data_IF_707861780074
#
_entry.id   IF_707861780074
#
_cell.length_a   1.000
_cell.length_b   1.000
_cell.length_c   1.000
_cell.angle_alpha   90.00
_cell.angle_beta   90.00
_cell.angle_gamma   90.00
#
_symmetry.space_group_name_H-M   'P 1'
#
loop_
_entity.id
_entity.type
_entity.pdbx_description
1 polymer ?
#
# COMPACT_ATOMS: atom_id res chain seq x y z
N UNK A 1 -9.75 -24.73 -45.47
CA UNK A 1 -10.51 -23.74 -44.29
C UNK A 1 -9.64 -24.18 -43.10
N UNK A 2 -8.56 -22.83 -43.02
CA UNK A 2 -7.96 -22.93 -41.43
C UNK A 2 -8.89 -22.02 -40.24
N UNK A 3 -8.39 -23.11 -39.45
CA UNK A 3 -8.73 -22.79 -38.26
C UNK A 3 -7.71 -21.90 -37.54
N UNK A 4 -8.43 -20.20 -37.07
CA UNK A 4 -7.59 -19.77 -36.42
C UNK A 4 -7.84 -19.53 -35.18
N UNK A 5 -6.90 -20.34 -34.38
CA UNK A 5 -6.87 -20.52 -32.34
C UNK A 5 -6.63 -19.42 -32.32
N UNK A 6 -7.53 -18.68 -31.77
CA UNK A 6 -7.60 -17.41 -30.70
C UNK A 6 -6.65 -18.14 -29.68
N UNK A 7 -5.38 -17.80 -29.10
CA UNK A 7 -5.02 -17.70 -28.75
C UNK A 7 -5.10 -16.96 -27.18
N UNK A 8 -5.98 -17.36 -26.31
CA UNK A 8 -5.99 -16.49 -24.82
C UNK A 8 -4.93 -15.93 -24.27
N UNK A 9 -4.66 -14.88 -24.55
CA UNK A 9 -3.41 -14.22 -23.86
C UNK A 9 -3.82 -14.19 -22.46
N UNK A 10 -3.19 -14.98 -21.95
CA UNK A 10 -3.14 -14.86 -20.19
C UNK A 10 -2.45 -13.24 -20.28
N UNK A 11 -3.42 -12.53 -19.89
CA UNK A 11 -2.71 -11.30 -19.36
C UNK A 11 -2.28 -11.35 -18.15
N UNK A 12 -1.33 -11.52 -17.69
CA UNK A 12 -1.02 -11.49 -16.32
C UNK A 12 -1.90 -9.81 -15.84
N UNK A 13 -2.42 -10.29 -14.79
CA UNK A 13 -2.74 -8.97 -13.95
C UNK A 13 -1.64 -8.42 -13.51
N UNK A 14 -1.54 -7.15 -13.48
CA UNK A 14 -0.17 -6.15 -13.48
C UNK A 14 -0.38 -6.41 -12.04
N UNK A 15 0.63 -6.89 -11.46
CA UNK A 15 0.53 -7.13 -9.97
C UNK A 15 1.66 -6.16 -9.65
N UNK A 16 0.41 -5.24 -9.34
CA UNK A 16 0.97 -3.75 -8.55
C UNK A 16 1.55 -4.07 -7.08
N UNK A 17 2.82 -3.76 -6.68
CA UNK A 17 3.69 -4.11 -5.59
C UNK A 17 3.29 -2.76 -4.70
N UNK A 18 3.67 -1.21 -5.44
CA UNK A 18 3.55 -0.04 -4.32
C UNK A 18 2.87 0.73 -5.71
N UNK A 19 1.80 1.62 -4.82
CA UNK A 19 1.19 3.10 -5.68
C UNK A 19 1.54 3.87 -4.71
N UNK A 20 1.30 5.15 -4.83
CA UNK A 20 1.64 6.55 -4.62
C UNK A 20 1.13 7.75 -5.34
N UNK A 21 0.10 8.18 -4.59
CA UNK A 21 -0.12 9.85 -5.01
C UNK A 21 -0.65 10.51 -4.27
N UNK A 22 -1.87 11.57 -4.85
CA UNK A 22 -2.90 12.40 -4.25
C UNK A 22 -4.05 11.88 -3.99
N UNK A 23 -4.37 12.55 -2.62
CA UNK A 23 -5.48 12.03 -2.38
C UNK A 23 -6.72 13.71 -2.08
N UNK A 24 -7.60 13.82 -2.56
CA UNK A 24 -8.31 15.16 -2.59
C UNK A 24 -9.54 14.64 -2.19
N UNK A 25 -9.89 15.16 -0.70
CA UNK A 25 -11.03 14.82 -0.07
C UNK A 25 -11.88 16.57 0.10
N UNK A 26 -13.01 16.67 0.45
CA UNK A 26 -13.76 17.92 0.13
C UNK A 26 -13.33 19.10 0.84
N UNK A 27 -12.26 18.55 2.10
CA UNK A 27 -11.91 19.77 2.60
C UNK A 27 -10.05 19.57 2.84
N UNK A 28 -9.60 19.01 2.37
CA UNK A 28 -8.42 18.07 2.55
C UNK A 28 -7.46 18.07 1.20
N UNK A 29 -6.19 18.14 1.83
CA UNK A 29 -5.34 17.84 0.29
C UNK A 29 -4.66 16.52 1.01
N UNK A 30 -4.09 15.47 0.37
CA UNK A 30 -3.30 14.77 1.16
C UNK A 30 -2.77 14.08 0.27
N UNK A 31 -1.61 13.07 0.76
CA UNK A 31 -0.88 12.30 -0.23
C UNK A 31 -1.38 10.63 0.31
N UNK A 32 -1.36 9.68 -0.34
CA UNK A 32 -1.62 8.46 -0.55
C UNK A 32 -0.39 7.34 -1.05
N UNK A 33 0.25 6.26 -0.07
CA UNK A 33 0.43 5.05 -0.19
C UNK A 33 0.18 3.96 0.12
N UNK A 34 -0.19 2.96 -1.27
CA UNK A 34 -0.56 1.78 -0.62
C UNK A 34 0.57 0.61 -0.98
N UNK A 35 0.66 -0.18 -0.20
CA UNK A 35 1.57 -0.96 -0.38
C UNK A 35 1.22 -2.61 -0.54
N UNK A 36 0.38 -3.48 -1.28
CA UNK A 36 0.37 -4.89 -1.52
C UNK A 36 1.20 -6.25 -0.62
N UNK A 37 -0.10 -6.44 0.07
CA UNK A 37 0.94 -7.03 1.17
C UNK A 37 0.63 -8.89 0.24
N UNK A 38 -0.45 -9.21 0.19
CA UNK A 38 -1.03 -10.47 -0.40
C UNK A 38 -1.92 -10.40 -1.81
N UNK A 39 -2.37 -11.17 -2.12
CA UNK A 39 -3.17 -11.27 -3.41
C UNK A 39 -4.47 -10.62 -3.50
N UNK A 40 -5.11 -9.97 -2.70
CA UNK A 40 -6.41 -9.26 -1.87
C UNK A 40 -6.23 -8.18 -1.04
N UNK A 41 -5.01 -8.10 -0.60
CA UNK A 41 -4.63 -7.23 1.02
C UNK A 41 -3.69 -6.39 0.55
N UNK A 42 -3.98 -4.98 0.53
CA UNK A 42 -3.17 -3.98 0.78
C UNK A 42 -2.78 -3.16 1.88
N UNK A 43 -1.64 -2.30 2.13
CA UNK A 43 -1.40 -1.34 3.40
C UNK A 43 -1.81 -0.07 2.58
N UNK A 44 -2.35 0.61 3.42
CA UNK A 44 -2.57 2.09 2.47
C UNK A 44 -1.70 3.02 4.25
N UNK A 45 -1.10 4.10 3.58
CA UNK A 45 -0.62 4.72 4.60
C UNK A 45 -1.21 6.35 3.51
N UNK A 46 -2.04 7.32 4.55
CA UNK A 46 -2.40 8.73 3.85
C UNK A 46 -1.67 9.43 5.06
N UNK A 47 -0.98 10.52 4.17
CA UNK A 47 -0.34 11.97 5.20
C UNK A 47 -1.53 12.94 4.60
N UNK A 48 -2.58 13.36 5.27
CA UNK A 48 -3.25 14.86 5.34
C UNK A 48 -2.62 15.85 5.88
N UNK A 49 -1.90 16.71 5.03
CA UNK A 49 -1.98 18.48 5.97
C UNK A 49 -2.57 19.40 5.61
N UNK A 50 -2.98 19.81 6.30
CA UNK A 50 -4.18 21.29 6.71
C UNK A 50 -3.63 22.39 7.18
N UNK A 51 -3.82 23.94 7.11
CA UNK A 51 -3.29 24.62 7.70
C UNK A 51 -3.02 25.21 9.33
N UNK A 52 -3.68 23.82 9.86
CA UNK A 52 -3.75 24.09 11.00
C UNK A 52 -3.84 22.28 11.81
N UNK A 53 -3.36 21.65 11.26
CA UNK A 53 -4.07 19.75 11.47
C UNK A 53 -2.68 19.08 10.28
N UNK A 54 -1.91 18.44 11.18
CA UNK A 54 -0.95 17.53 9.99
C UNK A 54 -1.73 16.02 10.82
N UNK A 55 -2.05 14.98 10.06
CA UNK A 55 -2.19 13.49 10.24
C UNK A 55 -2.02 12.44 9.35
N UNK A 56 -1.20 11.63 10.13
CA UNK A 56 -0.99 10.16 8.93
C UNK A 56 -2.07 9.08 9.58
N UNK A 57 -2.64 8.58 8.83
CA UNK A 57 -3.59 7.40 8.59
C UNK A 57 -2.53 6.16 8.10
N UNK A 58 -3.23 4.78 8.81
CA UNK A 58 -2.66 3.61 8.40
C UNK A 58 -3.66 2.82 8.51
N UNK A 59 -4.15 1.80 7.10
CA UNK A 59 -5.03 1.25 6.85
C UNK A 59 -4.80 -0.19 6.35
N UNK A 60 -5.61 -1.23 6.45
CA UNK A 60 -5.34 -2.47 6.47
C UNK A 60 -6.70 -2.90 5.33
N UNK A 61 -6.58 -2.88 3.94
CA UNK A 61 -7.58 -3.34 3.31
C UNK A 61 -8.07 -4.77 2.13
N UNK A 62 -9.13 -5.02 2.47
CA UNK A 62 -9.13 -6.24 1.07
C UNK A 62 -9.99 -5.78 -0.08
N UNK A 63 -9.28 -6.47 -1.18
CA UNK A 63 -9.96 -5.55 -2.52
C UNK A 63 -10.75 -6.95 -3.26
N UNK A 64 -11.60 -6.79 -3.70
CA UNK A 64 -12.84 -7.47 -4.24
C UNK A 64 -13.13 -6.99 -6.03
N UNK A 65 -13.23 -7.73 -6.57
CA UNK A 65 -13.32 -7.71 -7.67
C UNK A 65 -15.07 -7.41 -7.99
N UNK A 66 -15.55 -6.52 -8.60
CA UNK A 66 -16.79 -5.81 -9.39
C UNK A 66 -17.01 -6.27 -10.77
N UNK A 67 -16.75 -5.17 -11.46
CA UNK A 67 -16.46 -5.97 -13.10
C UNK A 67 -15.27 -6.18 -13.52
N UNK A 68 -15.08 -7.35 -14.01
CA UNK A 68 -13.77 -8.01 -14.63
C UNK A 68 -12.53 -7.89 -13.90
N UNK A 69 -11.28 -6.84 -14.50
CA UNK A 69 -10.17 -6.60 -13.57
C UNK A 69 -9.79 -5.24 -13.44
N UNK A 70 -10.66 -4.28 -13.81
CA UNK A 70 -10.39 -2.95 -13.82
C UNK A 70 -11.63 -2.48 -12.95
N UNK A 71 -12.28 -2.54 -12.59
CA UNK A 71 -13.33 -2.04 -11.74
C UNK A 71 -13.00 -2.86 -10.14
N UNK A 72 -12.29 -2.59 -9.25
CA UNK A 72 -12.65 -3.37 -8.04
C UNK A 72 -13.17 -2.52 -6.95
N UNK A 73 -13.61 -3.20 -6.25
CA UNK A 73 -14.15 -2.35 -4.71
C UNK A 73 -12.98 -3.15 -3.20
N UNK A 74 -12.61 -2.00 -2.62
CA UNK A 74 -12.00 -2.68 -1.43
C UNK A 74 -12.84 -2.00 -0.28
N UNK A 75 -12.80 -2.95 1.03
CA UNK A 75 -12.92 -2.59 2.32
C UNK A 75 -11.67 -2.67 3.30
N UNK A 76 -11.29 -1.56 3.95
CA UNK A 76 -10.50 -2.00 5.55
C UNK A 76 -11.09 -0.86 6.39
N UNK A 77 -9.93 -1.46 7.42
CA UNK A 77 -9.76 -0.94 8.89
C UNK A 77 -9.00 -0.37 9.21
N UNK A 78 -8.47 0.55 10.28
CA UNK A 78 -7.00 1.24 10.60
C UNK A 78 -7.13 2.20 11.21
N UNK A 79 -6.12 3.10 11.40
CA UNK A 79 -6.42 4.26 12.51
C UNK A 79 -5.43 5.46 11.71
N UNK A 80 -5.55 6.43 12.46
CA UNK A 80 -4.85 7.44 12.55
C UNK A 80 -4.61 8.01 14.05
N UNK A 81 -3.15 9.01 13.97
CA UNK A 81 -2.78 9.58 14.48
C UNK A 81 -2.42 11.52 14.02
N UNK A 82 -2.75 12.71 14.57
CA UNK A 82 -2.46 13.74 14.24
C UNK A 82 -2.22 14.43 14.82
N UNK A 83 -2.03 15.86 15.05
CA UNK A 83 -1.60 17.03 16.07
C UNK A 83 -2.12 18.09 15.22
N UNK A 84 -2.82 18.87 16.13
CA UNK A 84 -3.44 19.91 15.93
C UNK A 84 -3.21 21.26 16.75
N UNK A 85 -2.82 22.20 16.29
CA UNK A 85 -1.83 23.35 16.98
C UNK A 85 -2.67 23.80 18.47
N UNK A 86 -3.22 23.61 18.03
CA UNK A 86 -4.51 24.11 19.49
C UNK A 86 -4.67 23.56 20.54
N UNK A 87 -5.02 22.09 19.83
CA UNK A 87 -5.35 21.16 20.75
C UNK A 87 -4.91 20.03 21.06
N UNK A 88 -3.41 19.90 20.44
CA UNK A 88 -2.65 18.92 20.83
C UNK A 88 -2.58 17.24 19.93
N UNK A 89 -2.24 16.48 20.67
CA UNK A 89 -2.27 15.25 19.82
C UNK A 89 -3.67 14.54 19.73
N UNK A 90 -4.29 14.37 18.62
CA UNK A 90 -5.63 13.43 18.56
C UNK A 90 -5.00 11.93 17.74
N UNK A 91 -6.25 11.05 18.08
CA UNK A 91 -5.84 9.68 17.34
C UNK A 91 -7.25 9.15 17.60
N UNK A 92 -7.58 8.15 17.13
CA UNK A 92 -8.84 7.21 16.29
C UNK A 92 -8.98 6.12 15.30
N UNK A 93 -10.39 5.26 15.15
CA UNK A 93 -10.01 4.61 14.17
C UNK A 93 -10.58 4.57 13.26
N UNK A 94 -10.46 4.20 12.10
CA UNK A 94 -11.09 4.42 10.79
C UNK A 94 -10.90 3.21 10.27
N UNK A 95 -12.41 3.38 9.51
CA UNK A 95 -12.92 2.34 8.47
C UNK A 95 -12.98 2.96 6.50
N UNK A 96 -12.40 2.16 6.19
CA UNK A 96 -12.75 3.11 4.54
C UNK A 96 -13.39 1.66 3.72
N UNK A 97 -14.45 2.58 2.84
CA UNK A 97 -14.67 2.06 1.72
C UNK A 97 -14.48 2.42 0.26
N UNK A 98 -14.16 1.66 -0.93
CA UNK A 98 -13.97 2.74 -1.99
C UNK A 98 -14.09 1.86 -3.14
N UNK A 99 -14.48 2.19 -4.25
CA UNK A 99 -14.24 1.93 -5.56
C UNK A 99 -12.91 2.22 -6.12
N UNK A 100 -12.28 1.45 -6.93
CA UNK A 100 -11.06 1.42 -7.16
C UNK A 100 -11.41 0.87 -8.86
N UNK A 101 -10.73 1.89 -9.52
CA UNK A 101 -10.91 1.96 -11.26
C UNK A 101 -9.10 2.01 -11.59
N UNK A 102 -8.67 0.73 -12.37
CA UNK A 102 -7.48 0.28 -12.99
C UNK A 102 -7.47 1.09 -14.65
N UNK A 103 -7.16 2.20 -14.66
CA UNK A 103 -7.33 2.32 -16.04
C UNK A 103 -6.16 1.66 -17.40
N UNK A 104 -6.75 0.96 -17.90
CA UNK A 104 -6.44 0.08 -19.00
C UNK A 104 -5.01 0.95 -19.67
N UNK A 105 -3.83 0.12 -20.37
CA UNK A 105 -2.75 0.58 -20.27
C UNK A 105 -1.86 1.86 -19.69
N UNK A 106 -2.66 2.71 -19.12
CA UNK A 106 -1.45 3.22 -18.23
C UNK A 106 -1.52 3.13 -16.32
N UNK A 107 -0.01 3.07 -16.00
CA UNK A 107 0.29 2.81 -14.41
C UNK A 107 -0.55 3.87 -13.67
N UNK A 108 -1.71 4.24 -13.55
CA UNK A 108 -2.72 5.18 -13.21
C UNK A 108 -3.90 4.61 -12.40
N UNK A 109 -4.32 4.71 -11.59
CA UNK A 109 -5.06 3.63 -10.26
C UNK A 109 -5.94 4.98 -10.18
N UNK A 110 -7.31 4.57 -10.12
CA UNK A 110 -8.23 6.41 -9.58
C UNK A 110 -9.28 5.60 -8.49
N UNK A 111 -8.95 5.87 -7.33
CA UNK A 111 -9.93 5.24 -6.44
C UNK A 111 -11.16 6.49 -5.95
N UNK A 112 -12.10 6.39 -5.44
CA UNK A 112 -13.32 6.79 -4.45
C UNK A 112 -13.56 6.42 -3.72
N UNK A 113 -13.31 6.91 -2.64
CA UNK A 113 -13.49 6.21 -1.55
C UNK A 113 -14.10 7.16 -0.18
N UNK A 114 -15.04 6.34 0.70
CA UNK A 114 -15.39 7.41 2.15
C UNK A 114 -14.84 6.22 3.64
N UNK A 115 -14.73 6.88 4.18
CA UNK A 115 -13.32 6.91 5.36
C UNK A 115 -14.35 7.17 6.96
N UNK A 116 -15.11 6.76 7.37
CA UNK A 116 -15.92 6.67 8.41
C UNK A 116 -14.56 6.40 9.52
N UNK A 117 -14.77 7.68 10.07
CA UNK A 117 -13.72 7.69 11.50
C UNK A 117 -14.13 7.68 12.96
N UNK A 118 -13.63 7.46 13.81
CA UNK A 118 -14.11 7.42 15.37
C UNK A 118 -12.88 8.09 15.84
N UNK A 119 -13.22 9.33 16.79
CA UNK A 119 -12.17 9.76 17.08
C UNK A 119 -12.02 9.46 19.12
N UNK A 120 -10.90 9.08 19.29
CA UNK A 120 -10.84 8.74 20.69
C UNK A 120 -10.31 10.06 21.28
N UNK A 121 -10.65 10.75 22.00
CA UNK A 121 -10.29 12.12 22.46
C UNK A 121 -11.20 13.27 22.81
N UNK A 122 -10.92 14.53 23.52
CA UNK A 122 -11.86 15.62 23.81
C UNK A 122 -12.00 16.27 22.46
N UNK A 123 -12.86 15.59 21.65
CA UNK A 123 -13.40 16.72 20.75
C UNK A 123 -15.23 16.20 20.47
N UNK A 124 -16.21 16.67 20.35
CA UNK A 124 -17.57 17.37 20.03
C UNK A 124 -17.99 16.19 19.42
N UNK A 125 -17.40 15.79 17.91
CA UNK A 125 -17.28 15.07 16.80
C UNK A 125 -16.73 13.74 16.71
N UNK A 126 -16.97 12.71 17.84
CA UNK A 126 -16.95 11.99 17.85
C UNK A 126 -16.68 10.71 17.10
N UNK A 127 -17.83 11.05 15.55
CA UNK A 127 -17.78 10.40 14.47
C UNK A 127 -17.87 11.19 12.92
N UNK A 128 -17.48 10.98 12.21
CA UNK A 128 -16.74 11.45 10.62
C UNK A 128 -17.00 10.99 9.86
N UNK A 129 -17.41 11.10 8.71
CA UNK A 129 -17.22 10.31 7.37
C UNK A 129 -16.95 10.93 6.08
N UNK A 130 -15.47 11.74 5.94
CA UNK A 130 -14.97 12.43 5.07
C UNK A 130 -14.73 11.25 3.44
N UNK A 131 -15.17 11.85 2.63
CA UNK A 131 -15.25 11.01 1.05
C UNK A 131 -14.28 11.48 0.21
N UNK A 132 -13.36 11.00 -0.53
CA UNK A 132 -12.36 11.71 -0.66
C UNK A 132 -11.68 10.81 -2.27
N UNK A 133 -11.28 11.22 -3.41
CA UNK A 133 -11.09 10.97 -4.54
C UNK A 133 -9.44 10.92 -4.73
N UNK A 134 -9.33 9.74 -4.71
CA UNK A 134 -7.62 9.61 -4.95
C UNK A 134 -6.77 8.83 -6.33
N UNK A 135 -6.04 9.50 -6.66
CA UNK A 135 -5.26 9.57 -8.21
C UNK A 135 -3.98 8.44 -7.75
N UNK A 136 -3.26 7.37 -7.72
CA UNK A 136 -2.14 6.89 -7.09
C UNK A 136 -1.37 6.26 -8.49
N UNK A 137 -0.56 6.43 -8.76
CA UNK A 137 0.73 6.06 -9.87
C UNK A 137 1.01 4.96 -9.34
N UNK A 138 1.38 3.92 -10.25
CA UNK A 138 2.07 2.55 -9.74
C UNK A 138 3.13 2.83 -9.85
N UNK A 139 4.33 2.61 -9.12
CA UNK A 139 5.59 2.65 -9.33
C UNK A 139 6.14 1.48 -9.41
N UNK A 140 5.68 0.63 -8.79
CA UNK A 140 6.67 -0.46 -9.19
C UNK A 140 5.60 -1.86 -9.70
N UNK A 141 6.09 -2.17 -10.50
CA UNK A 141 5.44 -3.33 -11.37
C UNK A 141 6.31 -5.02 -10.85
N UNK A 142 5.77 -6.17 -10.36
CA UNK A 142 6.50 -7.02 -10.04
C UNK A 142 7.67 -7.53 -10.82
N UNK A 143 8.55 -7.34 -10.15
CA UNK A 143 10.02 -7.92 -10.38
C UNK A 143 10.61 -8.93 -9.37
N UNK A 144 10.77 -9.91 -9.04
CA UNK A 144 11.16 -10.49 -8.68
C UNK A 144 12.43 -10.07 -7.55
N UNK A 145 12.65 -9.30 -6.61
CA UNK A 145 13.54 -8.38 -5.82
C UNK A 145 12.54 -7.10 -4.70
N UNK A 146 12.27 -8.01 -3.66
CA UNK A 146 11.33 -7.04 -2.83
C UNK A 146 12.21 -6.35 -2.21
N UNK A 147 12.16 -4.99 -1.79
CA UNK A 147 12.58 -4.00 -0.97
C UNK A 147 13.08 -4.67 0.07
N UNK A 148 11.95 -5.02 0.89
CA UNK A 148 12.62 -5.95 2.30
C UNK A 148 14.05 -6.63 2.04
N UNK A 149 14.18 -7.55 1.35
CA UNK A 149 15.16 -8.28 0.83
C UNK A 149 16.59 -7.25 0.93
N UNK A 150 16.43 -6.58 0.14
CA UNK A 150 17.74 -5.63 0.87
C UNK A 150 18.16 -5.19 1.85
N UNK A 151 16.62 -4.61 2.34
CA UNK A 151 16.79 -3.66 3.89
C UNK A 151 17.12 -4.95 4.64
N UNK A 152 16.92 -6.05 4.89
CA UNK A 152 16.75 -7.12 5.50
C UNK A 152 17.84 -8.17 5.30
N UNK A 153 17.96 -8.40 4.00
CA UNK A 153 18.50 -9.58 3.58
C UNK A 153 20.04 -9.33 3.76
N UNK A 154 20.68 -8.30 4.01
CA UNK A 154 22.38 -8.28 3.72
C UNK A 154 23.08 -8.84 4.99
N UNK A 155 22.47 -8.67 5.81
CA UNK A 155 23.17 -9.41 7.37
C UNK A 155 23.58 -11.03 7.16
N UNK A 156 22.73 -11.95 6.44
CA UNK A 156 22.45 -13.14 6.10
C UNK A 156 24.04 -13.70 5.32
N UNK A 157 23.91 -12.87 4.50
CA UNK A 157 25.31 -13.03 3.32
C UNK A 157 26.44 -13.21 4.24
N UNK A 158 26.85 -12.30 4.54
CA UNK A 158 27.89 -11.88 5.40
C UNK A 158 29.07 -13.11 6.58
N UNK A 159 27.74 -13.89 6.94
CA UNK A 159 28.31 -14.97 8.11
C UNK A 159 28.35 -15.93 7.12
N UNK A 160 27.85 -16.77 6.26
CA UNK A 160 27.94 -17.70 5.32
C UNK A 160 29.03 -17.64 4.99
N UNK A 161 29.97 -16.50 4.29
CA UNK A 161 31.38 -16.22 3.26
C UNK A 161 32.30 -16.63 4.40
N UNK A 162 32.12 -16.30 5.79
CA UNK A 162 33.36 -15.82 6.78
C UNK A 162 33.01 -18.03 7.74
N UNK A 163 32.31 -18.56 7.18
CA UNK A 163 32.56 -19.77 7.90
C UNK A 163 33.34 -20.82 6.72
N UNK A 164 32.88 -20.54 5.69
CA UNK A 164 33.58 -21.10 4.56
C UNK A 164 35.10 -21.61 4.40
N UNK A 165 35.48 -20.24 4.59
CA UNK A 165 37.22 -19.42 4.58
C UNK A 165 37.87 -20.22 6.08
N UNK A 166 37.13 -20.62 6.97
CA UNK A 166 37.60 -20.74 8.40
C UNK A 166 38.02 -22.48 8.11
N UNK A 167 36.82 -23.15 7.37
CA UNK A 167 37.08 -24.79 7.21
C UNK A 167 37.71 -25.13 6.23
N UNK A 168 38.11 -24.36 5.25
CA UNK A 168 39.49 -24.82 4.40
C UNK A 168 40.41 -24.73 5.00
N UNK A 169 41.11 -23.69 5.51
CA UNK A 169 42.41 -23.42 5.96
C UNK A 169 42.90 -24.74 7.21
N UNK A 170 41.76 -25.67 7.55
CA UNK A 170 42.11 -26.36 9.24
C UNK A 170 42.60 -27.77 8.07
N UNK A 171 42.26 -27.80 7.31
CA UNK A 171 42.39 -29.13 6.37
C UNK A 171 43.81 -29.70 5.81
N UNK A 172 44.93 -29.02 5.46
CA UNK A 172 46.00 -29.17 4.27
C UNK A 172 47.21 -28.84 5.29
N UNK A 173 47.64 -29.54 6.22
CA UNK A 173 48.79 -29.19 7.83
C UNK A 173 48.53 -30.74 8.29
N UNK A 174 47.64 -31.85 8.03
CA UNK A 174 48.26 -32.88 9.23
C UNK A 174 49.07 -34.05 7.99
N UNK A 175 50.22 -33.78 8.17
CA UNK A 175 51.14 -35.02 7.46
C UNK A 175 51.71 -36.06 8.42
#
# INVERSE_FOLDING_TARGET
>A
MGVLSLGAQHAEAQKYITAAGVRLGKDNFGVTVQQRIYSKGTLEGIGIIRNREASITVLAEHHFGLLGRSLNYYAGAGGHLGTEKNHGGFGGLDGILGLEYKVAFLPIDLSLDVKPSVEIGHSEDWFRVPTAFSIRYVLIKEKNTGLFDRVFGDDKKSKRKKKDKNSSRKGLFDF
#
